data_IF_432740636650
#
_entry.id   IF_432740636650
#
_cell.length_a   1.000
_cell.length_b   1.000
_cell.length_c   1.000
_cell.angle_alpha   90.00
_cell.angle_beta   90.00
_cell.angle_gamma   90.00
#
_symmetry.space_group_name_H-M   'P 1'
#
loop_
_entity.id
_entity.type
_entity.pdbx_description
1 polymer ?
#
# COMPACT_ATOMS: atom_id res chain seq x y z
N UNK A 1 0.36 -13.70 2.32
CA UNK A 1 1.75 -13.83 2.41
C UNK A 1 2.55 -14.05 3.73
N UNK A 2 2.85 -15.21 3.58
CA UNK A 2 3.19 -16.27 4.79
C UNK A 2 4.35 -15.91 5.76
N UNK A 3 5.26 -14.96 4.65
CA UNK A 3 6.79 -14.63 5.46
C UNK A 3 6.07 -13.49 6.30
N UNK A 4 5.60 -12.25 5.59
CA UNK A 4 4.38 -11.24 6.58
C UNK A 4 3.92 -11.78 7.71
N UNK A 5 2.85 -12.69 7.82
CA UNK A 5 2.63 -13.51 9.16
C UNK A 5 3.43 -13.86 10.05
N UNK A 6 4.64 -14.29 9.92
CA UNK A 6 5.85 -14.73 10.77
C UNK A 6 5.76 -13.88 11.55
N UNK A 7 6.41 -12.76 10.52
CA UNK A 7 7.28 -11.52 10.89
C UNK A 7 5.91 -10.90 11.99
N UNK A 8 4.83 -10.35 11.15
CA UNK A 8 4.18 -9.87 12.31
C UNK A 8 3.25 -11.38 13.67
N UNK A 9 3.47 -12.18 13.75
CA UNK A 9 3.47 -12.81 15.36
C UNK A 9 3.92 -12.92 16.37
N UNK A 10 5.17 -12.12 15.90
CA UNK A 10 6.22 -11.42 17.35
C UNK A 10 5.78 -10.22 17.15
N UNK A 11 5.17 -9.53 16.60
CA UNK A 11 4.99 -7.71 16.72
C UNK A 11 3.76 -7.44 17.44
N UNK A 12 3.53 -6.31 18.80
CA UNK A 12 2.91 -6.23 19.25
C UNK A 12 1.63 -4.82 18.46
N UNK A 13 1.07 -5.12 17.76
CA UNK A 13 0.27 -4.39 16.45
C UNK A 13 -0.18 -3.35 17.19
N UNK A 14 -0.83 -3.50 18.42
CA UNK A 14 -1.68 -3.01 19.01
C UNK A 14 -0.96 -1.52 19.72
N UNK A 15 0.00 -1.14 19.69
CA UNK A 15 1.59 -0.09 19.91
C UNK A 15 1.42 0.31 18.68
N UNK A 16 1.60 0.10 17.87
CA UNK A 16 1.61 0.81 16.17
C UNK A 16 0.73 1.28 15.42
N UNK A 17 -0.95 0.55 15.97
CA UNK A 17 -2.00 1.15 15.66
C UNK A 17 -2.43 2.58 15.94
N UNK A 18 -1.77 2.98 17.13
CA UNK A 18 -1.85 3.92 17.92
C UNK A 18 -0.98 5.35 18.18
N UNK A 19 -0.06 4.96 16.58
CA UNK A 19 1.17 5.79 16.07
C UNK A 19 0.31 6.45 14.75
N UNK A 20 0.20 7.57 14.74
CA UNK A 20 -0.38 8.63 13.96
C UNK A 20 0.47 8.56 12.51
N UNK A 21 1.76 7.87 12.67
CA UNK A 21 2.61 7.64 11.36
C UNK A 21 2.00 6.88 10.40
N UNK A 22 1.47 5.93 11.14
CA UNK A 22 1.03 4.43 10.31
C UNK A 22 -0.16 4.46 9.49
N UNK A 23 -1.07 5.79 9.44
CA UNK A 23 -2.49 5.50 9.03
C UNK A 23 -2.02 7.13 8.21
N UNK A 24 -0.69 7.83 8.25
CA UNK A 24 -0.31 8.82 7.06
C UNK A 24 0.36 8.07 5.99
N UNK A 25 1.22 7.03 6.50
CA UNK A 25 1.95 5.93 5.16
C UNK A 25 0.84 5.45 4.57
N UNK A 26 -0.39 4.86 5.44
CA UNK A 26 -1.85 3.92 4.45
C UNK A 26 -2.30 4.91 4.14
N UNK A 27 -2.40 5.92 3.92
CA UNK A 27 -3.35 7.06 3.12
C UNK A 27 -1.84 7.35 1.92
N UNK A 28 -1.41 7.60 2.41
CA UNK A 28 -0.63 8.09 1.20
C UNK A 28 -0.47 7.25 0.16
N UNK A 29 -0.20 5.90 0.23
CA UNK A 29 0.25 4.84 -0.30
C UNK A 29 -1.22 3.87 -1.18
N UNK A 30 -2.61 4.03 -0.47
CA UNK A 30 -3.56 3.61 -0.72
C UNK A 30 -4.38 4.84 -1.69
N UNK A 31 -4.25 6.00 -1.28
CA UNK A 31 -5.35 6.90 -1.70
C UNK A 31 -4.05 7.99 -2.65
N UNK A 32 -3.27 8.64 -2.19
CA UNK A 32 -2.94 9.74 -2.51
C UNK A 32 -1.51 9.16 -3.87
N UNK A 33 -0.61 8.49 -3.75
CA UNK A 33 -0.35 8.12 -4.94
C UNK A 33 -1.47 7.68 -6.34
N UNK A 34 -2.01 6.92 -6.16
CA UNK A 34 -3.44 6.21 -6.98
C UNK A 34 -3.86 7.50 -7.54
N UNK A 35 -4.03 8.59 -6.20
CA UNK A 35 -4.95 9.78 -7.21
C UNK A 35 -4.45 10.40 -7.91
N UNK A 36 -2.65 10.52 -7.49
CA UNK A 36 -1.79 11.59 -8.24
C UNK A 36 -2.01 10.98 -9.48
N UNK A 37 -1.10 10.01 -9.69
CA UNK A 37 -1.26 9.40 -11.27
C UNK A 37 -2.55 9.29 -11.93
N UNK A 38 -4.04 9.30 -11.30
CA UNK A 38 -5.09 9.02 -12.32
C UNK A 38 -5.51 10.72 -12.67
N UNK A 39 -4.84 11.98 -11.69
CA UNK A 39 -4.76 12.77 -12.33
C UNK A 39 -3.90 13.41 -12.95
N UNK A 40 -2.66 12.97 -12.77
CA UNK A 40 -1.59 13.04 -14.27
C UNK A 40 -1.80 12.29 -15.42
N UNK A 41 -2.75 11.40 -15.49
CA UNK A 41 -3.26 10.19 -16.71
C UNK A 41 -4.16 11.62 -17.29
N UNK A 42 -4.93 12.41 -16.68
CA UNK A 42 -6.25 13.11 -17.24
C UNK A 42 -5.75 14.02 -18.05
N UNK A 43 -5.16 14.57 -17.31
CA UNK A 43 -4.13 16.11 -17.31
C UNK A 43 -3.10 15.63 -18.60
N UNK A 44 -2.67 14.00 -19.07
CA UNK A 44 -1.91 14.13 -20.20
C UNK A 44 -2.64 13.62 -21.38
N UNK A 45 -4.14 13.38 -21.32
CA UNK A 45 -5.18 12.83 -22.00
C UNK A 45 -5.04 11.27 -22.75
N UNK A 46 -3.97 10.69 -21.63
CA UNK A 46 -4.00 9.49 -21.98
C UNK A 46 -4.40 8.27 -21.83
N UNK A 47 -5.16 8.10 -22.35
CA UNK A 47 -6.42 6.80 -22.45
C UNK A 47 -5.98 5.71 -22.94
N UNK A 48 -5.04 4.57 -22.53
CA UNK A 48 -4.92 2.97 -22.98
C UNK A 48 -4.83 1.96 -22.07
N UNK A 49 -4.94 1.33 -22.08
CA UNK A 49 -5.26 -0.05 -21.40
C UNK A 49 -3.82 0.12 -20.92
N UNK A 50 -2.13 0.18 -21.25
CA UNK A 50 -1.33 0.14 -20.56
C UNK A 50 -1.85 1.27 -19.64
N UNK A 51 -2.01 2.64 -20.08
CA UNK A 51 -1.95 3.55 -18.51
C UNK A 51 -2.88 3.02 -17.60
N UNK A 52 -4.09 2.64 -17.97
CA UNK A 52 -4.68 2.17 -16.92
C UNK A 52 -4.12 0.90 -15.97
N UNK A 53 -3.74 0.21 -16.51
CA UNK A 53 -2.55 -0.86 -15.99
C UNK A 53 -1.77 -0.18 -14.98
N UNK A 54 -0.85 0.91 -14.89
CA UNK A 54 0.05 1.58 -14.60
C UNK A 54 -0.80 2.36 -13.27
N UNK A 55 -1.69 2.73 -13.85
CA UNK A 55 -2.76 2.91 -12.59
C UNK A 55 -3.39 2.24 -11.47
N UNK A 56 -3.82 0.91 -11.74
CA UNK A 56 -3.98 0.17 -11.04
C UNK A 56 -2.86 -0.08 -10.61
N UNK A 57 -1.89 -0.57 -10.82
CA UNK A 57 -0.66 -1.52 -10.16
C UNK A 57 0.38 -0.14 -9.06
N UNK A 58 -0.23 1.29 -9.29
CA UNK A 58 -0.20 2.09 -7.85
C UNK A 58 -0.65 2.30 -6.62
N UNK A 59 -2.14 1.51 -6.73
CA UNK A 59 -3.27 1.26 -6.11
C UNK A 59 -2.94 -0.16 -5.08
N UNK A 60 -2.29 -0.87 -5.67
CA UNK A 60 -2.18 -1.88 -4.43
C UNK A 60 -1.26 -1.61 -3.79
N UNK A 61 -1.68 -2.73 -2.67
CA UNK A 61 -1.09 -2.59 -1.15
C UNK A 61 0.56 -2.67 -1.12
N UNK A 62 1.11 -2.02 0.02
CA UNK A 62 2.97 -1.88 -0.09
C UNK A 62 3.37 -3.44 -0.02
N UNK A 63 4.43 -3.04 -0.53
CA UNK A 63 4.94 -4.33 -1.50
C UNK A 63 5.28 -5.54 0.15
N UNK A 64 5.78 -6.52 0.03
CA UNK A 64 6.35 -7.53 0.60
C UNK A 64 7.68 -7.48 1.04
N UNK A 65 8.57 -6.96 -0.12
CA UNK A 65 9.90 -6.22 -0.24
C UNK A 65 9.67 -5.53 0.65
N UNK A 66 8.73 -4.54 1.16
CA UNK A 66 9.30 -3.64 2.08
C UNK A 66 9.34 -4.16 3.66
N UNK A 67 8.72 -4.92 4.32
CA UNK A 67 8.80 -5.77 5.73
C UNK A 67 10.75 -6.93 5.04
N UNK A 68 10.87 -7.29 4.04
CA UNK A 68 12.10 -7.96 3.61
C UNK A 68 13.03 -6.81 3.74
N UNK A 69 12.77 -6.16 3.53
CA UNK A 69 14.32 -5.15 3.21
C UNK A 69 14.73 -4.46 4.56
N UNK A 70 13.27 -4.21 5.64
CA UNK A 70 12.99 -3.18 6.50
C UNK A 70 13.75 -4.60 7.86
N UNK A 71 13.67 -6.10 7.97
CA UNK A 71 14.27 -7.04 8.01
C UNK A 71 15.76 -7.26 8.28
N UNK A 72 16.01 -7.31 6.68
CA UNK A 72 17.45 -7.43 6.44
C UNK A 72 18.38 -6.53 6.55
N UNK A 73 17.96 -5.33 6.81
CA UNK A 73 18.83 -3.48 6.89
C UNK A 73 18.54 -3.84 8.59
N UNK A 74 17.48 -3.99 9.32
CA UNK A 74 17.67 -3.83 10.89
C UNK A 74 17.05 -2.72 11.27
N UNK A 75 15.96 -2.02 10.23
CA UNK A 75 15.69 -1.53 10.55
C UNK A 75 13.97 -1.01 10.26
N UNK A 76 12.88 -0.76 11.52
CA UNK A 76 11.47 -0.76 11.89
C UNK A 76 10.81 -1.78 10.94
N UNK A 77 11.50 -2.98 11.28
CA UNK A 77 10.76 -4.57 10.66
C UNK A 77 9.71 -4.53 10.92
N UNK A 78 9.05 -4.47 12.41
CA UNK A 78 7.73 -4.48 13.10
C UNK A 78 6.82 -3.25 12.16
N UNK A 79 7.30 -1.89 12.21
CA UNK A 79 6.64 -0.61 11.59
C UNK A 79 6.24 -1.53 10.12
N UNK A 80 7.23 -2.13 9.09
CA UNK A 80 7.35 -2.10 8.17
C UNK A 80 6.71 -3.71 8.13
N UNK A 81 6.35 -4.11 8.62
CA UNK A 81 5.30 -5.37 8.28
C UNK A 81 4.03 -5.17 9.15
N UNK A 82 3.46 -4.29 9.94
CA UNK A 82 2.23 -3.81 10.13
C UNK A 82 1.76 -2.77 9.19
N UNK A 83 2.45 -1.65 8.25
CA UNK A 83 1.89 -1.13 7.16
C UNK A 83 1.79 -2.16 6.21
N UNK A 84 2.52 -3.06 5.47
CA UNK A 84 1.75 -4.44 4.87
C UNK A 84 0.84 -5.07 4.58
N UNK A 85 0.99 -5.49 6.01
CA UNK A 85 -0.33 -6.32 6.25
C UNK A 85 -1.91 -5.26 6.42
N UNK A 86 -2.21 -4.31 6.85
CA UNK A 86 -3.22 -2.95 7.40
C UNK A 86 -3.07 -2.72 5.73
N UNK A 87 -2.39 -1.98 4.92
CA UNK A 87 -2.25 -2.20 3.69
C UNK A 87 -3.12 -3.50 2.90
N UNK A 88 -3.13 -4.42 3.11
CA UNK A 88 -3.31 -5.63 2.20
C UNK A 88 -4.74 -5.87 2.83
N UNK A 89 -5.08 -5.87 4.36
CA UNK A 89 -6.33 -5.67 4.48
C UNK A 89 -7.44 -4.53 3.89
N UNK A 90 -6.81 -3.55 3.84
CA UNK A 90 -7.74 -2.37 3.67
C UNK A 90 -7.65 -2.61 2.17
N UNK A 91 -6.70 -2.89 1.18
CA UNK A 91 -6.65 -2.60 -0.27
C UNK A 91 -7.90 -3.63 -1.00
N UNK A 92 -8.52 -4.35 -0.51
CA UNK A 92 -9.36 -5.64 -0.59
C UNK A 92 -11.26 -4.36 -1.07
N UNK A 93 -11.07 -3.35 -0.17
CA UNK A 93 -11.93 -1.93 -0.49
C UNK A 93 -10.94 -1.31 -1.05
N UNK A 94 -10.29 -0.32 -1.14
CA UNK A 94 -9.86 0.96 -1.92
C UNK A 94 -9.15 0.12 -3.22
N UNK A 95 -9.02 -0.49 -3.49
CA UNK A 95 -8.47 -1.21 -5.13
C UNK A 95 -10.08 -1.28 -5.87
N UNK A 96 -10.88 -2.16 -4.92
CA UNK A 96 -12.38 -2.37 -6.23
C UNK A 96 -13.17 -1.14 -6.36
N UNK A 97 -13.21 0.12 -5.00
CA UNK A 97 -13.17 1.20 -5.18
C UNK A 97 -12.80 2.20 -6.72
N UNK A 98 -10.98 2.08 -6.37
CA UNK A 98 -10.36 2.59 -7.67
C UNK A 98 -11.04 2.04 -9.22
N UNK A 99 -10.87 1.11 -9.04
CA UNK A 99 -11.32 -0.05 -10.29
C UNK A 99 -13.02 0.37 -11.09
N UNK A 100 -13.65 0.80 -10.19
CA UNK A 100 -14.67 1.30 -10.43
C UNK A 100 -14.92 2.56 -11.12
N UNK A 101 -13.35 3.07 -10.92
CA UNK A 101 -13.61 4.73 -11.10
C UNK A 101 -13.08 4.72 -12.44
N UNK A 102 -11.98 3.50 -12.78
CA UNK A 102 -11.07 3.60 -13.82
C UNK A 102 -11.61 2.75 -15.13
N UNK A 103 -12.57 1.86 -15.01
CA UNK A 103 -12.70 0.83 -15.43
C UNK A 103 -14.65 1.56 -15.96
#
# INVERSE_FOLDING_TARGET
MIIIGVIISDVKIKEYIKDWTIYYGIATKLILIPSIIYLISLLALATSKAVNTVIIMTAMPASAMTSILAETFDKEKDYAAVIVSVTTLLSLITVTILLKIIL
#
